data_IF_227979902220
#
_entry.id   IF_227979902220
#
_cell.length_a   1.000
_cell.length_b   1.000
_cell.length_c   1.000
_cell.angle_alpha   90.00
_cell.angle_beta   90.00
_cell.angle_gamma   90.00
#
_symmetry.space_group_name_H-M   'P 1'
#
loop_
_entity.id
_entity.type
_entity.pdbx_description
1 polymer ?
#
# COMPACT_ATOMS: atom_id res chain seq x y z
N UNK A 1 12.90 13.30 21.19
CA UNK A 1 11.70 14.16 21.12
C UNK A 1 11.80 15.02 19.76
N UNK A 2 10.43 15.20 19.19
CA UNK A 2 10.01 16.03 18.02
C UNK A 2 8.66 17.10 18.77
N UNK A 3 9.03 18.44 17.81
CA UNK A 3 7.81 19.18 17.99
C UNK A 3 6.38 19.10 16.90
N UNK A 4 5.65 18.46 17.62
CA UNK A 4 4.10 18.44 16.37
C UNK A 4 2.91 19.63 16.25
N UNK A 5 3.43 20.80 16.93
CA UNK A 5 2.77 21.95 17.15
C UNK A 5 2.56 22.54 15.38
N UNK A 6 3.10 22.36 14.55
CA UNK A 6 2.84 22.58 13.08
C UNK A 6 1.87 21.71 12.13
N UNK A 7 1.23 20.31 13.22
CA UNK A 7 0.60 19.18 12.32
C UNK A 7 -0.95 19.62 13.29
N UNK A 8 -1.71 20.48 12.10
CA UNK A 8 -2.83 20.61 12.33
C UNK A 8 -3.78 19.24 12.39
N UNK A 9 -4.30 19.52 14.03
CA UNK A 9 -5.31 18.48 14.45
C UNK A 9 -4.65 17.41 15.36
N UNK A 10 -2.95 17.22 15.35
CA UNK A 10 -2.26 16.44 16.34
C UNK A 10 -2.02 16.58 17.56
N UNK A 11 -1.65 18.14 18.08
CA UNK A 11 -1.62 18.22 19.75
C UNK A 11 -2.26 19.51 20.02
N UNK A 12 -2.49 19.96 20.72
CA UNK A 12 -2.34 21.55 21.11
C UNK A 12 -1.02 21.94 21.42
N UNK A 13 -0.94 23.63 21.12
CA UNK A 13 0.61 24.04 21.41
C UNK A 13 0.83 24.11 22.94
N UNK A 14 -0.12 23.86 23.74
CA UNK A 14 0.58 23.22 25.67
C UNK A 14 1.22 22.07 25.15
N UNK A 15 0.36 20.85 24.48
CA UNK A 15 1.32 19.47 24.55
C UNK A 15 2.20 19.26 23.09
N UNK A 16 2.84 19.87 22.66
CA UNK A 16 3.36 19.52 21.71
C UNK A 16 4.55 19.24 20.95
N UNK A 17 5.02 18.84 22.43
CA UNK A 17 6.34 17.48 22.83
C UNK A 17 5.55 16.24 22.43
N UNK A 18 6.76 14.78 21.30
CA UNK A 18 6.06 13.51 21.02
C UNK A 18 7.34 13.19 21.38
N UNK A 19 7.49 11.97 21.51
CA UNK A 19 8.85 11.20 21.41
C UNK A 19 8.67 9.61 20.62
N UNK A 20 9.69 9.67 19.72
CA UNK A 20 10.18 8.90 18.60
C UNK A 20 10.96 7.50 19.48
N UNK A 21 10.41 6.35 19.61
CA UNK A 21 10.97 5.04 19.82
C UNK A 21 11.50 4.17 18.84
N UNK A 22 12.84 4.40 18.28
CA UNK A 22 12.84 3.46 17.05
C UNK A 22 12.77 1.82 17.40
N UNK A 23 12.04 1.10 16.33
CA UNK A 23 12.05 0.00 15.72
C UNK A 23 13.26 -0.95 15.30
N UNK A 24 13.98 -1.42 16.26
CA UNK A 24 14.90 -1.62 15.62
C UNK A 24 15.26 -3.14 14.39
N UNK A 25 13.53 -3.98 14.39
CA UNK A 25 13.60 -4.17 13.29
C UNK A 25 13.61 -3.97 11.65
N UNK A 26 13.30 -2.94 12.00
CA UNK A 26 13.13 -1.78 10.71
C UNK A 26 14.14 -1.08 10.44
N UNK A 27 15.84 -1.25 10.77
CA UNK A 27 16.91 -0.61 10.24
C UNK A 27 16.98 -1.25 8.92
N UNK A 28 17.01 0.16 8.05
CA UNK A 28 17.67 0.08 6.68
C UNK A 28 18.38 0.97 6.02
N UNK A 29 19.48 0.47 5.17
CA UNK A 29 20.20 1.08 4.77
C UNK A 29 19.80 1.72 2.94
N UNK A 30 19.78 2.75 2.92
CA UNK A 30 19.47 3.20 1.44
C UNK A 30 20.82 2.69 -0.14
N UNK A 31 20.24 2.34 -0.13
CA UNK A 31 21.38 1.41 -1.69
C UNK A 31 21.27 2.80 -2.45
N UNK A 32 20.98 4.08 -2.71
CA UNK A 32 20.61 4.90 -3.20
C UNK A 32 21.42 5.88 -3.30
N UNK A 33 21.92 5.79 -1.80
CA UNK A 33 22.88 7.01 -1.35
C UNK A 33 24.53 6.44 -1.20
N UNK A 34 25.21 7.27 -1.74
CA UNK A 34 27.02 6.96 -1.94
C UNK A 34 27.60 6.08 -0.66
N UNK A 35 28.36 5.00 -1.12
CA UNK A 35 28.45 3.91 -0.39
C UNK A 35 29.72 5.34 0.86
N UNK A 36 30.24 6.59 0.67
CA UNK A 36 30.40 6.86 2.00
C UNK A 36 29.66 7.90 2.25
N UNK A 37 29.56 7.77 3.52
CA UNK A 37 28.50 8.72 4.70
C UNK A 37 26.28 7.67 4.05
N UNK A 38 26.95 6.47 4.18
CA UNK A 38 25.72 5.83 4.26
C UNK A 38 24.62 5.86 5.19
N UNK A 39 23.27 6.39 4.56
CA UNK A 39 22.18 6.72 5.50
C UNK A 39 20.97 5.59 5.61
N UNK A 40 20.93 5.66 6.76
CA UNK A 40 19.85 4.39 7.42
C UNK A 40 18.51 4.95 7.33
N UNK A 41 17.60 4.38 7.64
CA UNK A 41 16.49 5.09 8.38
C UNK A 41 15.99 3.68 9.46
N UNK A 42 15.50 3.95 10.44
CA UNK A 42 14.35 3.30 11.27
C UNK A 42 13.04 3.57 11.54
N UNK A 43 11.78 3.06 11.13
CA UNK A 43 10.75 3.23 11.76
C UNK A 43 10.00 3.35 13.04
N UNK A 44 9.77 4.69 13.46
CA UNK A 44 9.56 4.21 14.96
C UNK A 44 7.67 4.84 15.54
N UNK A 45 7.79 4.19 16.68
CA UNK A 45 6.07 4.20 17.38
C UNK A 45 6.28 6.00 18.02
N UNK A 46 5.41 6.15 17.77
CA UNK A 46 5.25 7.74 18.43
C UNK A 46 4.57 7.65 19.87
N UNK A 47 5.56 8.26 20.62
CA UNK A 47 4.79 8.39 22.48
C UNK A 47 4.31 9.86 22.74
N UNK A 48 3.79 10.38 24.05
CA UNK A 48 3.57 11.39 24.82
C UNK A 48 4.44 11.23 25.85
N UNK A 49 4.44 12.43 25.94
CA UNK A 49 5.45 12.81 27.12
C UNK A 49 5.19 12.14 28.22
N UNK A 50 4.28 11.81 28.78
CA UNK A 50 4.15 10.71 29.90
C UNK A 50 4.52 9.53 29.61
N UNK A 51 4.88 9.06 28.36
CA UNK A 51 5.65 7.26 28.14
C UNK A 51 4.17 6.66 27.80
N UNK A 52 2.88 6.95 27.56
CA UNK A 52 2.23 6.49 26.72
C UNK A 52 2.42 6.20 25.44
N UNK A 53 1.94 5.40 24.97
CA UNK A 53 1.63 5.28 22.97
C UNK A 53 0.61 6.71 22.76
N UNK A 54 0.90 7.04 21.43
CA UNK A 54 -0.14 8.00 20.91
C UNK A 54 -1.03 7.71 20.32
N UNK A 55 -2.15 7.69 20.66
CA UNK A 55 -3.66 7.26 20.19
C UNK A 55 -3.71 7.63 18.28
N UNK A 56 -3.09 8.41 17.95
CA UNK A 56 -3.17 8.86 16.92
C UNK A 56 -2.35 8.24 15.97
N UNK A 57 -1.62 7.96 16.79
CA UNK A 57 -0.23 7.06 15.84
C UNK A 57 -0.83 5.84 14.99
N UNK A 58 -1.14 6.10 13.65
CA UNK A 58 -1.35 4.78 12.74
C UNK A 58 -0.87 3.42 13.09
N UNK A 59 0.44 3.11 13.19
CA UNK A 59 1.54 1.60 13.09
C UNK A 59 1.13 1.36 14.99
N UNK A 60 0.42 2.01 15.96
CA UNK A 60 -0.19 1.97 16.97
C UNK A 60 -1.23 1.28 17.04
N UNK A 61 -2.41 2.41 16.08
CA UNK A 61 -4.02 1.41 15.88
C UNK A 61 -3.96 0.17 15.43
N UNK A 62 -2.81 -0.23 14.33
CA UNK A 62 -2.57 -1.67 13.76
C UNK A 62 -2.09 -2.48 14.52
N UNK A 63 -1.13 -1.83 15.37
CA UNK A 63 -0.66 -2.95 16.48
C UNK A 63 -1.20 -3.55 17.49
N UNK A 64 -2.36 -2.77 17.76
CA UNK A 64 -3.56 -3.15 18.86
C UNK A 64 -4.75 -3.83 18.15
N UNK A 65 -5.32 -3.77 16.79
CA UNK A 65 -5.62 -5.05 16.32
C UNK A 65 -4.84 -5.97 16.02
N UNK A 66 -3.53 -5.68 15.28
CA UNK A 66 -2.94 -7.09 15.55
C UNK A 66 -2.84 -8.46 16.70
N UNK A 67 -2.81 -7.31 17.63
CA UNK A 67 -2.94 -7.80 19.33
C UNK A 67 -4.32 -8.84 19.49
N UNK A 68 -5.62 -7.61 19.12
CA UNK A 68 -6.60 -8.36 19.36
C UNK A 68 -6.93 -9.93 18.65
N UNK A 69 -6.35 -9.60 17.69
CA UNK A 69 -6.56 -10.87 16.60
C UNK A 69 -5.59 -11.72 17.34
N UNK A 70 -4.24 -11.75 18.13
CA UNK A 70 -3.64 -12.79 18.32
C UNK A 70 -4.26 -13.56 19.25
N UNK A 71 -4.95 -11.85 20.25
CA UNK A 71 -5.48 -12.80 21.49
C UNK A 71 -6.89 -14.01 21.12
N UNK A 72 -7.26 -13.92 20.09
CA UNK A 72 -8.42 -14.57 19.56
C UNK A 72 -7.85 -15.60 18.63
N UNK A 73 -6.32 -16.06 18.70
CA UNK A 73 -5.94 -17.16 18.17
C UNK A 73 -5.43 -17.09 16.33
N UNK A 74 -5.65 -15.74 15.94
CA UNK A 74 -5.39 -15.56 14.88
C UNK A 74 -3.96 -14.48 14.50
N UNK A 75 -3.56 -14.76 13.33
CA UNK A 75 -2.51 -14.21 12.96
C UNK A 75 -2.94 -13.07 11.27
N UNK A 76 -2.61 -12.50 11.02
CA UNK A 76 -3.07 -11.60 9.68
C UNK A 76 -2.23 -11.59 9.21
N UNK A 77 -1.57 -12.36 7.64
CA UNK A 77 -0.90 -11.53 6.78
C UNK A 77 -1.61 -10.73 5.40
N UNK A 78 -0.92 -9.68 4.90
CA UNK A 78 -1.65 -8.87 4.19
C UNK A 78 -0.66 -9.12 2.61
N UNK A 79 -1.14 -8.92 1.63
CA UNK A 79 -0.50 -8.99 0.34
C UNK A 79 -0.98 -7.87 -0.13
N UNK A 80 -0.42 -6.70 -0.11
CA UNK A 80 -0.92 -5.20 -1.18
C UNK A 80 -0.15 -5.81 -2.74
N UNK A 81 -1.41 -5.15 -3.55
CA UNK A 81 -1.32 -5.16 -5.23
C UNK A 81 -1.14 -3.07 -5.36
N UNK A 82 0.11 -2.79 -5.12
CA UNK A 82 0.04 -0.91 -5.84
C UNK A 82 0.43 -0.60 -6.91
N UNK A 83 -0.66 -0.15 -7.99
CA UNK A 83 -0.74 1.09 -8.89
C UNK A 83 0.10 2.19 -8.53
N UNK A 84 0.71 2.64 -9.72
CA UNK A 84 1.02 4.01 -9.60
C UNK A 84 1.37 4.32 -11.06
N UNK A 85 1.57 6.17 -11.27
CA UNK A 85 1.69 6.24 -12.19
C UNK A 85 3.07 6.83 -12.65
N UNK A 86 3.86 6.91 -13.96
CA UNK A 86 4.98 7.53 -13.99
C UNK A 86 5.15 8.53 -15.00
N UNK A 87 5.04 10.19 -14.69
CA UNK A 87 4.82 11.20 -15.62
C UNK A 87 6.31 11.62 -15.84
N UNK A 88 6.21 12.69 -16.75
CA UNK A 88 7.09 13.65 -17.21
C UNK A 88 7.00 14.51 -16.05
N UNK A 89 8.12 15.40 -15.46
CA UNK A 89 8.11 16.43 -14.96
C UNK A 89 8.76 17.61 -16.48
N UNK A 90 7.45 19.23 -15.99
CA UNK A 90 8.09 20.21 -16.57
C UNK A 90 9.56 20.54 -16.66
N UNK A 91 9.94 21.53 -17.20
CA UNK A 91 11.52 21.79 -17.32
C UNK A 91 12.06 22.43 -16.03
N UNK A 92 11.22 22.91 -14.78
CA UNK A 92 11.10 23.08 -13.58
C UNK A 92 11.51 22.00 -12.64
N UNK A 93 11.02 20.65 -13.19
CA UNK A 93 10.83 19.42 -12.69
C UNK A 93 10.04 19.49 -11.83
N UNK A 94 8.79 20.26 -11.64
CA UNK A 94 7.48 19.99 -11.16
C UNK A 94 6.63 18.95 -11.64
N UNK A 95 5.79 18.55 -11.17
CA UNK A 95 5.23 16.84 -11.58
C UNK A 95 4.29 17.34 -12.70
N UNK A 96 3.81 16.53 -13.96
CA UNK A 96 2.64 16.82 -14.50
C UNK A 96 2.43 15.08 -14.61
N UNK A 97 0.99 15.70 -15.61
CA UNK A 97 0.37 14.61 -16.00
C UNK A 97 0.69 13.98 -17.46
N UNK A 98 1.88 14.50 -18.25
CA UNK A 98 2.24 14.31 -19.60
C UNK A 98 2.63 13.39 -19.62
N UNK A 99 2.47 11.71 -20.36
CA UNK A 99 3.42 10.77 -20.78
C UNK A 99 3.41 11.01 -22.30
N UNK A 100 4.18 10.42 -23.17
CA UNK A 100 4.63 9.84 -24.22
C UNK A 100 4.21 8.58 -24.81
N UNK A 101 4.29 7.98 -23.70
CA UNK A 101 4.02 6.57 -23.82
C UNK A 101 2.62 5.88 -24.14
N UNK A 102 2.81 4.91 -24.54
CA UNK A 102 1.10 4.07 -25.53
C UNK A 102 1.00 2.68 -25.21
N UNK A 103 1.83 2.54 -24.16
CA UNK A 103 1.90 1.19 -23.41
C UNK A 103 0.44 0.75 -22.88
N UNK A 104 0.42 -0.63 -23.11
CA UNK A 104 -1.11 -0.60 -22.37
C UNK A 104 -1.06 -2.38 -21.13
N UNK A 105 -1.89 -3.07 -20.69
CA UNK A 105 -1.79 -3.99 -20.60
C UNK A 105 -0.76 -5.26 -20.52
N UNK A 106 0.34 -5.35 -19.44
CA UNK A 106 1.26 -6.20 -20.07
C UNK A 106 2.34 -6.11 -21.48
N UNK A 107 2.61 -4.67 -21.70
CA UNK A 107 3.43 -4.26 -22.76
C UNK A 107 4.78 -4.20 -22.16
N UNK A 108 5.47 -4.47 -23.16
CA UNK A 108 7.45 -4.58 -22.91
C UNK A 108 7.57 -3.36 -23.92
N UNK A 109 8.85 -3.05 -23.76
CA UNK A 109 9.60 -2.27 -24.59
C UNK A 109 9.55 -2.53 -26.19
N UNK A 110 9.36 -1.51 -26.80
CA UNK A 110 9.68 -0.12 -26.87
C UNK A 110 8.41 0.43 -26.76
N UNK A 111 7.17 -0.13 -26.47
CA UNK A 111 5.88 0.51 -25.97
C UNK A 111 5.97 1.15 -24.56
N UNK A 112 6.39 -0.11 -23.41
CA UNK A 112 6.23 0.42 -22.27
C UNK A 112 8.29 1.82 -22.01
N UNK A 113 7.54 2.73 -22.40
CA UNK A 113 8.92 3.54 -21.52
C UNK A 113 9.40 3.64 -20.42
N UNK A 114 8.57 3.28 -19.06
CA UNK A 114 8.45 3.02 -17.82
C UNK A 114 9.61 2.24 -17.14
N UNK A 115 9.53 1.06 -18.10
CA UNK A 115 10.39 -0.40 -18.11
C UNK A 115 11.95 -0.14 -17.18
N UNK A 116 12.75 0.73 -17.78
CA UNK A 116 13.69 0.98 -17.25
C UNK A 116 13.56 1.32 -15.36
N UNK A 117 12.56 2.40 -15.58
CA UNK A 117 12.58 3.09 -14.16
C UNK A 117 12.03 1.78 -13.01
N UNK A 118 11.02 0.98 -13.54
CA UNK A 118 10.26 0.18 -13.02
C UNK A 118 11.36 -1.05 -12.68
N UNK A 119 12.30 -1.33 -13.61
CA UNK A 119 13.49 -2.57 -13.22
C UNK A 119 14.27 -1.90 -12.48
N UNK A 120 14.45 -0.61 -12.41
CA UNK A 120 15.85 -0.04 -11.20
C UNK A 120 14.98 -0.07 -9.87
N UNK A 121 13.82 0.21 -9.64
CA UNK A 121 12.90 0.09 -8.41
C UNK A 121 12.80 -1.27 -8.15
N UNK A 122 12.50 -2.05 -8.83
CA UNK A 122 12.80 -3.85 -8.43
C UNK A 122 14.23 -4.03 -7.69
N UNK A 123 15.10 -3.87 -8.84
CA UNK A 123 17.25 -4.47 -7.98
C UNK A 123 16.68 -3.51 -6.99
N UNK A 124 16.21 -2.37 -6.81
CA UNK A 124 16.44 -1.32 -5.42
C UNK A 124 15.86 -2.02 -4.22
N UNK A 125 14.92 -2.61 -4.75
CA UNK A 125 13.84 -2.96 -3.46
C UNK A 125 14.02 -4.66 -3.00
N UNK A 126 14.82 -5.05 -3.65
CA UNK A 126 15.67 -6.69 -3.91
C UNK A 126 17.11 -6.32 -2.63
N UNK A 127 17.48 -5.11 -2.91
CA UNK A 127 18.60 -4.87 -2.58
C UNK A 127 18.51 -4.42 -1.35
N UNK A 128 17.40 -3.97 -0.68
CA UNK A 128 16.51 -3.88 0.20
C UNK A 128 15.33 -4.78 1.02
N UNK A 129 15.82 -6.28 0.55
CA UNK A 129 15.22 -7.45 1.33
C UNK A 129 14.13 -7.60 0.77
N UNK A 130 13.05 -6.66 -0.45
CA UNK A 130 12.15 -7.23 -0.70
C UNK A 130 12.21 -8.45 -1.56
N UNK A 131 11.00 -9.75 -1.45
CA UNK A 131 10.83 -10.80 -2.27
C UNK A 131 9.74 -10.10 -3.18
N UNK A 132 9.94 -9.81 -4.64
CA UNK A 132 9.14 -9.06 -6.03
C UNK A 132 8.66 -10.31 -6.39
N UNK A 133 7.15 -10.61 -6.52
CA UNK A 133 6.13 -11.22 -7.32
C UNK A 133 6.19 -11.24 -8.43
N UNK A 134 5.82 -10.12 -8.71
CA UNK A 134 5.34 -9.20 -10.04
C UNK A 134 5.73 -7.97 -10.22
N UNK A 135 6.12 -7.72 -11.88
CA UNK A 135 6.10 -6.41 -12.16
C UNK A 135 5.49 -6.30 -13.72
N UNK A 136 4.46 -5.24 -14.00
CA UNK A 136 4.56 -4.98 -15.33
C UNK A 136 3.66 -3.91 -15.94
N UNK A 137 2.91 -3.35 -16.64
CA UNK A 137 2.78 -2.33 -17.13
C UNK A 137 1.63 -2.68 -17.12
N UNK A 138 0.94 -1.48 -16.47
CA UNK A 138 -1.21 -1.65 -15.73
C UNK A 138 -1.79 -0.99 -17.59
N UNK A 139 -3.39 -1.17 -17.51
CA UNK A 139 -3.88 -0.57 -18.81
C UNK A 139 -4.25 0.91 -18.92
N UNK A 140 -3.43 1.90 -18.17
CA UNK A 140 -3.53 3.00 -18.74
C UNK A 140 -2.45 3.53 -19.15
N UNK A 141 -1.75 3.78 -20.45
CA UNK A 141 -0.60 4.91 -20.61
C UNK A 141 0.04 5.21 -19.14
N UNK A 142 1.40 4.88 -18.75
CA UNK A 142 1.84 5.18 -18.06
C UNK A 142 2.09 4.83 -16.70
N UNK A 143 0.89 3.40 -16.91
CA UNK A 143 0.66 2.96 -15.53
C UNK A 143 1.46 2.16 -14.99
N UNK A 144 1.88 1.77 -13.69
CA UNK A 144 2.68 0.20 -13.51
C UNK A 144 2.32 -0.08 -12.47
N UNK A 145 2.26 -1.32 -11.79
CA UNK A 145 2.26 -2.34 -10.62
C UNK A 145 3.32 -3.00 -10.50
N UNK A 146 4.07 -2.69 -9.50
CA UNK A 146 5.23 -4.00 -9.04
C UNK A 146 4.49 -4.72 -7.32
N UNK A 147 4.39 -5.96 -7.31
CA UNK A 147 3.71 -6.85 -6.40
C UNK A 147 5.24 -7.17 -5.76
N UNK A 148 5.14 -7.28 -4.52
CA UNK A 148 5.65 -8.05 -3.16
C UNK A 148 5.36 -8.87 -2.53
N UNK A 149 5.72 -10.18 -1.84
CA UNK A 149 5.52 -10.99 -1.25
C UNK A 149 4.80 -10.53 -0.07
N UNK A 150 3.18 -11.03 0.41
CA UNK A 150 2.95 -10.92 1.89
C UNK A 150 3.69 -11.42 2.56
N UNK A 151 3.31 -10.78 3.74
CA UNK A 151 3.99 -10.32 5.42
C UNK A 151 2.92 -10.38 6.65
N UNK A 152 3.53 -10.33 7.33
CA UNK A 152 1.97 -10.16 8.91
C UNK A 152 2.34 -8.90 8.56
N UNK A 153 0.83 -8.27 9.16
CA UNK A 153 0.26 -7.01 8.92
C UNK A 153 1.22 -5.79 9.49
N UNK A 154 2.05 -5.99 9.91
CA UNK A 154 2.63 -4.63 10.96
C UNK A 154 4.24 -4.54 10.12
N UNK A 155 4.85 -6.05 9.21
CA UNK A 155 5.76 -5.76 8.08
C UNK A 155 5.54 -5.33 6.71
N UNK A 156 4.60 -5.60 6.60
CA UNK A 156 3.84 -5.12 4.81
C UNK A 156 3.29 -4.18 4.95
N UNK A 157 2.79 -3.54 6.20
CA UNK A 157 2.80 -1.94 6.34
C UNK A 157 3.86 -1.23 6.26
N UNK A 158 4.60 -1.20 7.11
CA UNK A 158 6.05 -0.50 7.02
C UNK A 158 7.05 -0.82 5.75
N UNK A 159 6.51 -2.22 5.18
CA UNK A 159 7.01 -2.29 3.71
C UNK A 159 6.49 -1.12 2.38
N UNK A 160 4.84 -1.73 2.13
CA UNK A 160 4.42 -0.79 1.74
C UNK A 160 4.75 0.75 1.78
N UNK A 161 4.99 1.53 3.17
CA UNK A 161 5.73 2.92 3.26
C UNK A 161 7.16 2.93 2.43
N UNK A 162 7.66 1.89 2.68
CA UNK A 162 9.07 1.86 2.28
C UNK A 162 9.15 1.77 0.51
N UNK A 163 8.41 1.05 -0.05
CA UNK A 163 7.77 0.71 -1.57
C UNK A 163 7.66 2.13 -1.68
N UNK A 164 6.70 2.78 -1.28
CA UNK A 164 6.11 4.11 -1.73
C UNK A 164 7.12 5.09 -1.60
N UNK A 165 8.13 5.30 -1.14
CA UNK A 165 9.63 5.76 -0.78
C UNK A 165 10.44 5.70 -1.72
N UNK A 166 10.77 4.25 -2.12
CA UNK A 166 11.85 3.62 -3.10
C UNK A 166 11.14 4.10 -4.67
N UNK A 167 9.69 3.66 -5.47
CA UNK A 167 9.05 4.24 -6.42
C UNK A 167 9.44 5.94 -6.62
N UNK A 168 8.94 6.43 -5.78
CA UNK A 168 9.38 7.75 -6.08
C UNK A 168 10.60 8.10 -6.24
N UNK A 169 11.79 7.80 -5.49
CA UNK A 169 12.91 8.00 -5.04
C UNK A 169 13.34 7.77 -6.44
N UNK A 170 13.42 6.40 -7.14
CA UNK A 170 13.88 6.15 -7.98
C UNK A 170 13.27 6.65 -9.37
N UNK A 171 11.81 7.01 -9.54
CA UNK A 171 11.50 7.94 -10.60
C UNK A 171 11.97 8.96 -11.23
N UNK A 172 12.70 9.39 -9.40
CA UNK A 172 12.80 11.25 -10.01
C UNK A 172 14.69 10.87 -10.07
N UNK A 173 15.18 9.97 -10.08
CA UNK A 173 16.61 9.83 -10.46
C UNK A 173 16.27 9.40 -12.08
N UNK A 174 15.24 8.79 -12.44
CA UNK A 174 15.08 8.68 -14.56
C UNK A 174 14.01 10.14 -14.47
N UNK A 175 14.00 10.83 -14.03
CA UNK A 175 13.80 12.52 -14.43
C UNK A 175 12.01 12.14 -14.61
N UNK A 176 11.41 11.63 -13.90
CA UNK A 176 9.66 11.13 -13.93
C UNK A 176 9.51 11.22 -12.66
N UNK A 177 7.97 11.47 -12.86
CA UNK A 177 7.76 11.72 -11.43
C UNK A 177 6.19 10.96 -10.99
N UNK A 178 6.82 9.33 -10.39
CA UNK A 178 5.86 9.09 -9.84
C UNK A 178 4.47 9.41 -8.80
N UNK A 179 3.26 8.77 -9.01
CA UNK A 179 2.08 9.50 -8.46
C UNK A 179 1.83 7.91 -8.14
N UNK A 180 0.97 8.03 -6.54
CA UNK A 180 -0.33 6.71 -6.26
C UNK A 180 -1.61 7.97 -6.24
N UNK A 181 -1.64 9.03 -6.31
CA UNK A 181 -2.91 9.19 -6.90
C UNK A 181 -4.07 8.42 -7.38
N UNK A 182 -4.89 8.49 -6.73
CA UNK A 182 -6.34 7.09 -7.29
C UNK A 182 -6.99 7.47 -8.82
N UNK A 183 -6.95 9.08 -9.28
CA UNK A 183 -7.36 9.28 -10.14
C UNK A 183 -6.58 10.19 -10.79
N UNK A 184 -5.39 10.48 -11.53
CA UNK A 184 -4.91 10.99 -11.99
C UNK A 184 -5.42 12.00 -13.08
N UNK A 185 -5.95 11.44 -14.18
CA UNK A 185 -6.74 11.58 -15.48
C UNK A 185 -7.60 10.85 -15.21
N UNK A 186 -8.93 11.68 -15.75
CA UNK A 186 -9.94 11.67 -15.52
C UNK A 186 -10.76 10.70 -16.82
N UNK A 187 -10.09 10.51 -17.72
CA UNK A 187 -10.37 9.68 -19.13
C UNK A 187 -9.74 8.21 -19.21
N UNK A 188 -9.10 7.90 -18.22
CA UNK A 188 -8.42 6.64 -18.43
C UNK A 188 -8.92 5.91 -16.87
N UNK A 189 -7.99 4.79 -17.03
CA UNK A 189 -8.19 3.85 -15.50
C UNK A 189 -7.20 4.44 -14.26
N UNK A 190 -7.40 4.19 -13.36
CA UNK A 190 -7.28 5.09 -12.16
C UNK A 190 -6.08 3.96 -11.06
N UNK A 191 -5.10 4.43 -10.30
CA UNK A 191 -4.59 3.56 -9.54
C UNK A 191 -5.38 2.43 -8.05
N UNK A 192 -5.60 1.49 -8.60
CA UNK A 192 -5.80 0.87 -7.74
C UNK A 192 -4.79 0.09 -6.26
N UNK A 193 -5.07 -0.04 -4.95
CA UNK A 193 -4.15 -0.70 -4.04
C UNK A 193 -5.08 -1.88 -3.76
N UNK A 194 -5.07 -2.79 -4.52
CA UNK A 194 -5.74 -4.53 -4.21
C UNK A 194 -4.91 -4.90 -2.66
N UNK A 195 -5.82 -5.37 -1.53
CA UNK A 195 -5.18 -5.81 -0.10
C UNK A 195 -5.43 -7.08 -0.12
N UNK A 196 -5.01 -8.19 -0.41
CA UNK A 196 -5.40 -9.92 -0.54
C UNK A 196 -5.14 -9.58 1.02
N UNK A 197 -5.93 -10.50 2.05
CA UNK A 197 -5.90 -10.59 3.08
C UNK A 197 -6.22 -12.32 3.44
N UNK A 198 -5.17 -12.88 4.39
CA UNK A 198 -5.18 -14.16 5.27
C UNK A 198 -4.79 -14.30 6.32
N UNK A 199 -5.83 -15.18 7.05
CA UNK A 199 -6.26 -15.29 8.47
C UNK A 199 -5.46 -16.09 8.56
N UNK A 200 -4.51 -16.76 9.46
CA UNK A 200 -3.96 -18.01 9.71
C UNK A 200 -4.20 -18.39 11.77
N UNK A 201 -4.52 -19.48 11.56
CA UNK A 201 -4.80 -19.83 13.10
C UNK A 201 -3.05 -20.43 13.84
N UNK A 202 -3.13 -20.47 15.07
CA UNK A 202 -2.02 -21.11 15.88
C UNK A 202 -0.91 -22.26 15.49
N UNK A 203 -1.93 -22.98 14.77
CA UNK A 203 -1.70 -24.38 14.30
C UNK A 203 -1.24 -24.00 12.69
N UNK A 204 -0.78 -22.87 12.59
CA UNK A 204 -0.51 -22.89 10.60
C UNK A 204 -1.67 -22.90 10.09
N UNK A 205 -2.77 -23.31 10.11
CA UNK A 205 -4.26 -24.11 8.89
C UNK A 205 -4.64 -22.28 8.53
N UNK A 206 -4.93 -22.13 7.15
CA UNK A 206 -5.55 -20.57 7.04
C UNK A 206 -7.08 -21.03 7.44
N UNK A 207 -7.72 -20.00 8.10
CA UNK A 207 -8.78 -19.99 8.48
C UNK A 207 -9.45 -19.81 7.91
N UNK A 208 -9.55 -18.80 6.77
CA UNK A 208 -10.20 -18.29 5.60
C UNK A 208 -11.13 -19.63 4.29
N UNK A 209 -9.72 -20.17 4.48
CA UNK A 209 -9.90 -21.69 3.40
C UNK A 209 -10.69 -23.03 3.75
N UNK A 210 -11.38 -23.54 3.26
CA UNK A 210 -12.19 -24.76 3.02
C UNK A 210 -12.39 -25.43 2.02
N UNK A 211 -11.76 -26.38 1.31
CA UNK A 211 -11.60 -26.86 0.22
C UNK A 211 -13.26 -28.06 0.20
N UNK A 212 -14.40 -28.07 0.71
CA UNK A 212 -15.82 -28.58 0.80
C UNK A 212 -16.43 -27.77 0.48
N UNK A 213 -16.33 -26.16 0.47
CA UNK A 213 -17.19 -25.29 -0.07
C UNK A 213 -17.03 -24.64 -1.45
N UNK A 214 -18.40 -24.61 -1.61
CA UNK A 214 -18.10 -24.56 -3.27
C UNK A 214 -17.62 -22.92 -3.50
N UNK A 215 -17.13 -21.72 -2.88
CA UNK A 215 -16.69 -20.72 -3.03
C UNK A 215 -15.48 -20.81 -2.27
N UNK A 216 -15.13 -21.87 -1.63
CA UNK A 216 -13.40 -22.45 -1.09
C UNK A 216 -13.26 -21.57 0.52
N UNK A 217 -14.30 -21.27 1.14
CA UNK A 217 -14.28 -20.41 2.56
C UNK A 217 -14.95 -21.32 3.61
N UNK A 218 -14.31 -21.20 4.55
CA UNK A 218 -14.72 -21.84 6.05
C UNK A 218 -15.85 -20.98 6.66
N UNK A 219 -16.31 -21.44 7.65
CA UNK A 219 -17.78 -19.99 8.58
C UNK A 219 -16.70 -19.23 8.75
N UNK A 220 -15.55 -19.51 9.13
CA UNK A 220 -14.71 -18.18 9.99
C UNK A 220 -14.83 -16.80 8.51
N UNK A 221 -14.21 -17.70 7.33
CA UNK A 221 -14.36 -16.90 6.01
C UNK A 221 -15.07 -15.96 5.73
N UNK A 222 -17.00 -16.57 5.70
CA UNK A 222 -18.14 -15.95 5.72
C UNK A 222 -18.09 -15.02 6.52
N UNK A 223 -17.94 -15.02 7.96
CA UNK A 223 -17.34 -14.32 9.06
C UNK A 223 -17.19 -12.83 8.68
N UNK A 224 -15.67 -13.21 8.21
CA UNK A 224 -14.92 -12.11 7.89
C UNK A 224 -15.65 -11.43 6.62
N UNK A 225 -16.04 -11.96 6.09
CA UNK A 225 -16.85 -10.64 4.70
C UNK A 225 -17.73 -10.18 5.01
N UNK A 226 -18.99 -11.08 6.45
CA UNK A 226 -19.65 -10.53 6.31
C UNK A 226 -19.15 -9.04 7.70
N UNK A 227 -18.43 -8.93 8.03
CA UNK A 227 -17.44 -8.16 8.58
C UNK A 227 -17.32 -6.89 7.81
N UNK A 228 -16.58 -7.45 7.13
CA UNK A 228 -16.23 -6.06 5.89
C UNK A 228 -17.45 -5.18 5.44
N UNK A 229 -18.29 -6.37 5.05
CA UNK A 229 -20.01 -5.32 3.98
C UNK A 229 -20.48 -4.31 5.24
N UNK A 230 -20.34 -5.29 6.83
CA UNK A 230 -20.81 -4.24 7.51
C UNK A 230 -20.46 -3.10 7.89
N UNK A 231 -18.90 -3.15 7.66
CA UNK A 231 -18.26 -1.98 8.28
C UNK A 231 -17.82 -0.79 7.12
N UNK A 232 -18.10 -1.78 5.84
CA UNK A 232 -16.98 -1.20 4.42
C UNK A 232 -16.87 0.87 4.63
N UNK A 233 -18.40 1.01 4.70
CA UNK A 233 -18.82 2.39 4.40
C UNK A 233 -18.16 3.64 5.55
N UNK A 234 -17.98 2.93 6.63
CA UNK A 234 -17.58 3.96 7.44
C UNK A 234 -15.67 3.21 7.14
N UNK A 235 -15.11 2.41 7.23
CA UNK A 235 -13.93 1.86 6.25
C UNK A 235 -13.66 2.89 5.38
N UNK A 236 -14.24 3.07 4.64
CA UNK A 236 -14.10 4.12 3.05
C UNK A 236 -13.40 5.15 3.66
N UNK A 237 -13.78 6.03 4.78
CA UNK A 237 -13.37 7.14 4.74
C UNK A 237 -11.81 7.40 4.91
N UNK A 238 -11.18 5.84 5.60
CA UNK A 238 -10.29 6.17 5.81
C UNK A 238 -9.17 5.28 4.75
N UNK A 239 -9.32 4.40 3.97
CA UNK A 239 -9.35 3.56 2.81
C UNK A 239 -9.05 4.60 1.69
N UNK A 240 -10.22 5.62 1.28
CA UNK A 240 -10.42 6.39 -0.08
C UNK A 240 -10.58 8.21 0.39
N UNK A 241 -9.43 8.70 0.87
CA UNK A 241 -9.39 9.89 1.70
C UNK A 241 -9.62 11.26 1.20
N UNK A 242 -9.29 11.14 -0.04
CA UNK A 242 -9.63 12.13 -0.34
C UNK A 242 -10.51 12.37 -1.87
N UNK A 243 -11.04 13.57 -2.17
CA UNK A 243 -12.09 13.38 -3.19
C UNK A 243 -11.51 13.02 -4.39
N UNK A 244 -10.10 13.04 -4.85
CA UNK A 244 -9.87 12.43 -6.05
C UNK A 244 -9.72 11.05 -5.44
N UNK A 245 -10.25 10.10 -4.67
CA UNK A 245 -9.87 8.66 -4.44
C UNK A 245 -11.65 8.29 -5.06
N UNK A 246 -12.74 9.09 -4.58
CA UNK A 246 -13.97 9.01 -5.15
C UNK A 246 -14.14 9.33 -6.77
N UNK A 247 -13.61 9.76 -7.37
CA UNK A 247 -13.13 9.94 -9.05
C UNK A 247 -12.79 8.37 -9.70
N UNK A 248 -12.27 7.37 -8.74
CA UNK A 248 -11.94 6.70 -9.17
C UNK A 248 -13.07 5.27 -9.14
N UNK A 249 -14.11 5.95 -8.86
CA UNK A 249 -15.04 5.17 -8.73
C UNK A 249 -16.53 5.35 -9.76
N UNK A 250 -15.75 4.94 -11.36
CA UNK A 250 -16.41 5.29 -12.28
C UNK A 250 -16.67 3.84 -13.01
N UNK A 251 -17.47 3.70 -13.08
CA UNK A 251 -18.14 2.62 -14.10
C UNK A 251 -17.01 2.61 -15.25
N UNK A 252 -16.30 1.03 -15.80
CA UNK A 252 -15.87 0.72 -16.89
C UNK A 252 -14.40 1.01 -16.46
N UNK A 253 -13.89 1.67 -15.66
CA UNK A 253 -12.28 1.88 -15.39
C UNK A 253 -11.89 0.65 -14.49
N UNK A 254 -12.71 -0.54 -14.34
CA UNK A 254 -11.87 -1.25 -13.40
C UNK A 254 -12.06 -0.91 -11.50
N UNK A 255 -12.88 -0.35 -11.20
CA UNK A 255 -13.37 0.27 -9.99
C UNK A 255 -14.28 -0.61 -9.67
N UNK A 256 -14.67 -0.73 -8.42
CA UNK A 256 -15.62 -1.70 -7.78
C UNK A 256 -17.01 -0.45 -7.54
N UNK A 257 -17.92 -1.07 -9.00
CA UNK A 257 -19.24 -0.39 -9.12
C UNK A 257 -20.06 -0.62 -7.63
N UNK A 258 -19.99 -1.48 -7.00
CA UNK A 258 -21.37 -1.36 -5.96
C UNK A 258 -20.48 -2.57 -4.78
N UNK A 259 -20.55 -2.78 -3.41
CA UNK A 259 -20.95 -3.37 -2.53
C UNK A 259 -21.48 -4.83 -2.67
N UNK A 260 -20.18 -5.47 -2.72
CA UNK A 260 -21.15 -6.63 -2.69
C UNK A 260 -19.50 -7.66 -2.72
N UNK A 261 -19.65 -9.03 -2.60
CA UNK A 261 -18.53 -10.10 -2.78
C UNK A 261 -18.78 -10.72 -3.68
N UNK A 262 -18.00 -11.64 -4.29
CA UNK A 262 -17.73 -12.74 -5.80
C UNK A 262 -16.96 -13.66 -5.50
N UNK A 263 -16.76 -15.01 -5.35
CA UNK A 263 -15.99 -16.01 -5.85
C UNK A 263 -15.84 -16.30 -7.18
N UNK A 264 -16.54 -15.55 -8.36
CA UNK A 264 -16.14 -15.91 -9.72
C UNK A 264 -15.94 -14.90 -10.91
N UNK A 265 -16.51 -13.46 -10.18
CA UNK A 265 -16.36 -12.23 -10.62
C UNK A 265 -15.42 -11.11 -9.98
N UNK A 266 -14.92 -10.04 -11.01
CA UNK A 266 -14.06 -8.97 -10.64
C UNK A 266 -14.62 -7.93 -10.13
N UNK A 267 -15.91 -7.67 -10.14
CA UNK A 267 -17.15 -6.20 -10.37
C UNK A 267 -16.64 -6.08 -8.84
N UNK A 268 -17.46 -6.70 -7.91
CA UNK A 268 -17.91 -6.63 -6.32
C UNK A 268 -16.18 -5.95 -5.79
N UNK A 269 -16.75 -5.30 -4.52
CA UNK A 269 -15.98 -4.86 -3.74
C UNK A 269 -14.67 -5.70 -2.96
N UNK A 270 -15.46 -6.74 -2.48
CA UNK A 270 -14.22 -7.82 -2.00
C UNK A 270 -14.52 -9.12 -2.95
N UNK A 271 -13.21 -9.69 -3.61
CA UNK A 271 -13.01 -10.55 -4.39
C UNK A 271 -12.48 -11.94 -3.74
N UNK A 272 -13.02 -13.04 -3.60
CA UNK A 272 -12.08 -14.44 -3.30
C UNK A 272 -11.65 -15.03 -3.80
N UNK A 273 -9.78 -15.26 -4.20
CA UNK A 273 -9.16 -15.87 -4.79
C UNK A 273 -8.92 -17.58 -4.46
N UNK A 274 -9.20 -18.11 -5.50
CA UNK A 274 -8.94 -19.31 -5.62
C UNK A 274 -7.49 -20.40 -5.76
#
# INVERSE_FOLDING_TARGET
>A
MFDVSSLEGVADEEESDMYLYPDLSTFEIFPWRPQQGKVARLICDVYKKDGTPYEGDPRYVLRKAVAEAKEMGYTMNVGPECEFFLFHTDDDGRPTTVTHEQGGYFDVGPLDLGENARRDMILTLEDMGFEIISSHHEIAPAQHEIDFHYDEAMITADNLMTFKMVVKTIAKRHGLHATFMPKPKSETYGSGMHINLSLYKNDGTNALYNAEDENGLSQEGYYFIGGLMKHMKAITCITNPTINSYKRFVPGYEAPGYMGWSAKTRGPLIRVSM
#
